data_IF_132688091436
#
_entry.id   IF_132688091436
#
_cell.length_a   1.000
_cell.length_b   1.000
_cell.length_c   1.000
_cell.angle_alpha   90.00
_cell.angle_beta   90.00
_cell.angle_gamma   90.00
#
_symmetry.space_group_name_H-M   'P 1'
#
loop_
_entity.id
_entity.type
_entity.pdbx_description
1 polymer ?
#
# COMPACT_ATOMS: atom_id res chain seq x y z
N UNK A 1 -22.77 35.82 -37.28
CA UNK A 1 -21.45 35.11 -37.79
C UNK A 1 -20.02 35.70 -36.99
N UNK A 2 -19.69 37.26 -37.07
CA UNK A 2 -18.75 37.85 -36.35
C UNK A 2 -18.99 38.03 -35.12
N UNK A 3 -20.14 38.15 -34.43
CA UNK A 3 -20.57 38.71 -32.85
C UNK A 3 -20.48 37.06 -31.85
N UNK A 4 -20.12 35.89 -33.08
CA UNK A 4 -20.58 34.93 -32.32
C UNK A 4 -18.97 34.33 -31.75
N UNK A 5 -18.36 34.55 -33.00
CA UNK A 5 -16.75 34.25 -32.70
C UNK A 5 -15.97 35.39 -31.89
N UNK A 6 -17.10 36.36 -31.42
CA UNK A 6 -16.43 37.77 -30.80
C UNK A 6 -16.49 37.26 -29.37
N UNK A 7 -17.69 36.16 -29.09
CA UNK A 7 -18.01 35.67 -27.35
C UNK A 7 -17.23 34.55 -27.21
N UNK A 8 -17.37 33.61 -28.09
CA UNK A 8 -15.95 32.73 -27.80
C UNK A 8 -14.32 32.88 -27.53
N UNK A 9 -14.11 34.27 -28.33
CA UNK A 9 -12.66 34.49 -27.89
C UNK A 9 -12.86 35.67 -26.38
N UNK A 10 -13.69 36.13 -26.20
CA UNK A 10 -13.64 36.51 -24.89
C UNK A 10 -14.13 35.44 -23.72
N UNK A 11 -15.07 34.33 -23.58
CA UNK A 11 -15.41 33.64 -22.50
C UNK A 11 -13.52 32.48 -22.59
N UNK A 12 -12.50 32.44 -23.53
CA UNK A 12 -11.15 32.00 -23.48
C UNK A 12 -10.90 32.52 -22.95
N UNK A 13 -10.70 34.01 -23.11
CA UNK A 13 -9.87 34.99 -22.17
C UNK A 13 -10.67 35.44 -20.50
N UNK A 14 -11.49 34.89 -20.17
CA UNK A 14 -12.07 35.09 -18.90
C UNK A 14 -11.56 33.35 -18.18
N UNK A 15 -11.10 32.44 -18.70
CA UNK A 15 -11.17 30.83 -18.23
C UNK A 15 -9.31 31.27 -18.67
N UNK A 16 -8.57 32.11 -18.85
CA UNK A 16 -7.22 31.66 -18.95
C UNK A 16 -6.60 32.73 -17.71
N UNK A 17 -7.53 34.31 -17.39
CA UNK A 17 -7.36 34.93 -16.45
C UNK A 17 -7.89 34.37 -15.54
N UNK A 18 -8.72 33.33 -14.95
CA UNK A 18 -8.80 32.62 -14.04
C UNK A 18 -7.73 31.73 -13.14
N UNK A 19 -7.44 30.95 -14.17
CA UNK A 19 -6.31 30.14 -14.01
C UNK A 19 -5.41 31.03 -13.79
N UNK A 20 -4.73 31.76 -14.27
CA UNK A 20 -3.64 32.79 -13.67
C UNK A 20 -3.76 33.39 -12.48
N UNK A 21 -5.37 33.58 -12.11
CA UNK A 21 -5.32 34.14 -10.85
C UNK A 21 -5.29 32.94 -9.75
N UNK A 22 -5.90 31.70 -9.84
CA UNK A 22 -5.70 30.30 -9.14
C UNK A 22 -4.34 30.05 -9.11
N UNK A 23 -3.11 30.26 -9.69
CA UNK A 23 -2.03 30.32 -9.85
C UNK A 23 -1.04 30.97 -8.78
N UNK A 24 -1.36 32.21 -9.21
CA UNK A 24 -1.02 33.67 -8.04
C UNK A 24 -1.34 33.29 -6.74
N UNK A 25 -2.33 33.02 -6.55
CA UNK A 25 -3.32 32.35 -4.92
C UNK A 25 -2.92 31.15 -4.36
N UNK A 26 -2.34 30.36 -5.02
CA UNK A 26 -1.98 29.27 -4.74
C UNK A 26 -0.20 29.30 -4.19
N UNK A 27 0.64 30.05 -5.03
CA UNK A 27 1.93 30.66 -4.63
C UNK A 27 2.03 31.38 -3.47
N UNK A 28 0.85 32.20 -2.86
CA UNK A 28 0.56 32.95 -1.71
C UNK A 28 0.06 32.43 -0.59
N UNK A 29 -0.74 31.39 -1.24
CA UNK A 29 -1.15 30.45 0.07
C UNK A 29 0.16 29.29 0.87
N UNK A 30 0.99 28.94 0.10
CA UNK A 30 2.28 28.36 0.29
C UNK A 30 3.00 29.10 1.74
N UNK A 31 3.12 30.34 1.57
CA UNK A 31 4.01 31.35 2.55
C UNK A 31 3.23 30.95 3.57
N UNK A 32 2.05 31.10 3.82
CA UNK A 32 1.66 31.05 5.18
C UNK A 32 1.21 29.81 6.15
N UNK A 33 1.94 28.39 5.56
CA UNK A 33 1.86 27.00 6.07
C UNK A 33 3.17 26.71 6.19
N UNK A 34 3.92 27.11 7.06
CA UNK A 34 5.13 27.42 7.82
C UNK A 34 5.24 26.82 9.43
N UNK A 35 4.28 25.76 9.96
CA UNK A 35 5.00 25.02 10.74
C UNK A 35 4.68 23.22 11.02
N UNK A 36 5.98 22.79 10.83
CA UNK A 36 6.48 21.70 11.60
C UNK A 36 5.87 20.33 11.02
N UNK A 37 6.76 19.42 10.49
CA UNK A 37 7.22 18.40 10.73
C UNK A 37 8.66 17.87 10.36
N UNK A 38 10.05 18.23 11.26
CA UNK A 38 11.68 18.60 10.16
C UNK A 38 12.01 17.36 10.24
N UNK A 39 11.36 16.40 9.20
CA UNK A 39 12.67 14.59 8.77
C UNK A 39 12.12 14.95 7.67
N UNK A 40 11.29 15.65 6.73
CA UNK A 40 11.19 15.33 4.94
C UNK A 40 12.45 16.61 4.25
N UNK A 41 13.79 15.63 4.58
CA UNK A 41 15.06 16.69 3.31
C UNK A 41 13.97 15.74 1.87
N UNK A 42 13.27 16.46 1.34
CA UNK A 42 13.74 16.82 0.00
C UNK A 42 14.53 18.00 -0.52
N UNK A 43 15.50 17.25 -0.74
CA UNK A 43 16.94 17.87 -1.37
C UNK A 43 16.31 18.72 -2.86
N UNK A 44 16.20 19.74 -2.89
CA UNK A 44 15.80 20.08 -4.64
C UNK A 44 16.42 19.68 -5.75
N UNK A 45 15.73 18.61 -6.43
CA UNK A 45 15.83 17.72 -7.03
C UNK A 45 16.26 18.85 -8.57
N UNK A 46 16.75 19.26 -8.92
CA UNK A 46 18.16 20.17 -9.71
C UNK A 46 18.00 18.84 -11.09
N UNK A 47 17.26 18.46 -11.92
CA UNK A 47 17.30 17.94 -13.14
C UNK A 47 18.76 17.90 -13.81
N UNK A 48 19.68 17.99 -13.22
CA UNK A 48 21.17 17.85 -13.85
C UNK A 48 21.40 16.42 -14.74
N UNK A 49 21.53 17.07 -15.60
CA UNK A 49 21.88 15.86 -17.07
C UNK A 49 22.94 15.55 -16.46
N UNK A 50 23.13 14.42 -15.77
CA UNK A 50 24.66 13.52 -15.14
C UNK A 50 24.21 12.65 -16.29
N UNK A 51 25.41 12.26 -17.26
CA UNK A 51 26.01 11.46 -17.92
C UNK A 51 27.10 10.23 -16.88
N UNK A 52 26.23 9.98 -15.97
CA UNK A 52 26.79 8.97 -14.97
C UNK A 52 26.46 7.82 -15.76
N UNK A 53 27.55 6.72 -16.20
CA UNK A 53 27.39 5.54 -16.89
C UNK A 53 26.02 4.98 -16.30
N UNK A 54 25.67 4.71 -17.04
CA UNK A 54 23.79 4.10 -17.15
C UNK A 54 23.86 2.63 -16.51
N UNK A 55 23.28 2.85 -15.08
CA UNK A 55 22.97 1.76 -14.55
C UNK A 55 21.62 1.46 -15.18
N UNK A 56 21.80 0.37 -16.12
CA UNK A 56 20.06 0.70 -17.24
C UNK A 56 19.37 -0.05 -16.17
N UNK A 57 18.41 1.02 -16.34
CA UNK A 57 16.93 0.57 -14.98
C UNK A 57 16.90 -1.06 -15.68
N UNK A 58 16.53 -1.57 -15.06
CA UNK A 58 15.73 -2.95 -14.82
C UNK A 58 14.40 -3.52 -14.36
N UNK A 59 13.33 -3.77 -14.68
CA UNK A 59 12.65 -4.51 -14.45
C UNK A 59 12.05 -5.53 -14.98
N UNK A 60 11.71 -6.72 -13.94
CA UNK A 60 11.36 -8.06 -13.91
C UNK A 60 9.63 -7.68 -14.12
N UNK A 61 9.04 -8.18 -15.36
CA UNK A 61 7.92 -8.40 -15.48
C UNK A 61 7.35 -9.76 -15.66
N UNK A 62 6.21 -9.84 -15.08
CA UNK A 62 5.01 -10.97 -15.09
C UNK A 62 5.18 -11.90 -16.49
N UNK A 63 5.44 -13.18 -16.78
CA UNK A 63 5.17 -13.51 -17.85
C UNK A 63 3.81 -13.58 -18.60
N UNK A 64 2.64 -13.18 -17.85
CA UNK A 64 1.21 -13.22 -18.58
C UNK A 64 1.53 -11.66 -18.84
N UNK A 65 2.10 -11.02 -18.41
CA UNK A 65 1.75 -9.34 -18.66
C UNK A 65 2.69 -9.09 -19.83
N UNK A 66 4.17 -10.01 -19.98
CA UNK A 66 5.07 -9.80 -20.79
C UNK A 66 4.96 -9.59 -22.70
N UNK A 67 3.49 -9.70 -23.32
CA UNK A 67 2.90 -9.56 -24.47
C UNK A 67 2.15 -8.19 -24.51
N UNK A 68 1.77 -7.14 -23.39
CA UNK A 68 1.33 -6.23 -23.55
C UNK A 68 1.99 -4.75 -24.22
N UNK A 69 1.18 -4.15 -24.73
CA UNK A 69 1.98 -2.80 -25.40
C UNK A 69 2.98 -2.06 -24.36
N UNK A 70 2.57 -2.28 -23.00
CA UNK A 70 2.99 -1.38 -22.00
C UNK A 70 4.88 -2.26 -22.11
N UNK A 71 5.02 -3.09 -21.82
CA UNK A 71 6.36 -4.41 -22.07
C UNK A 71 7.15 -3.61 -23.85
N UNK A 72 6.34 -2.98 -24.96
CA UNK A 72 6.92 -2.89 -25.84
C UNK A 72 7.54 -1.56 -25.93
N UNK A 73 6.74 -0.55 -24.57
CA UNK A 73 7.55 0.92 -24.72
C UNK A 73 8.17 1.02 -23.52
N UNK A 74 8.52 -0.46 -22.80
CA UNK A 74 9.68 -0.26 -21.86
C UNK A 74 10.85 -0.86 -22.68
N UNK A 75 10.64 -1.99 -23.51
CA UNK A 75 11.56 -2.22 -24.14
C UNK A 75 12.68 -1.24 -24.91
N UNK A 76 12.07 -0.09 -25.21
CA UNK A 76 13.22 0.61 -25.26
C UNK A 76 14.04 1.86 -24.76
N UNK A 77 14.03 1.61 -23.88
CA UNK A 77 13.72 2.33 -22.57
C UNK A 77 14.42 1.61 -21.44
N UNK A 78 14.65 0.81 -21.20
CA UNK A 78 14.63 -0.34 -20.10
C UNK A 78 15.56 -1.94 -20.49
N UNK A 79 16.21 -2.99 -18.73
CA UNK A 79 16.33 -4.08 -19.18
C UNK A 79 15.20 -4.37 -18.82
N UNK A 80 14.52 -5.12 -20.01
CA UNK A 80 13.37 -6.29 -19.02
C UNK A 80 14.03 -7.81 -18.73
N UNK A 81 13.39 -8.29 -17.84
CA UNK A 81 13.54 -9.84 -17.54
C UNK A 81 12.30 -9.97 -17.66
N UNK A 82 11.86 -11.33 -18.14
CA UNK A 82 10.84 -11.63 -17.98
C UNK A 82 10.79 -12.90 -17.56
N UNK A 83 10.02 -12.77 -16.11
CA UNK A 83 9.64 -14.54 -15.07
C UNK A 83 8.22 -14.43 -14.78
N UNK A 84 7.69 -15.69 -14.34
CA UNK A 84 6.70 -16.04 -13.21
C UNK A 84 7.05 -15.44 -12.40
N UNK A 85 6.31 -14.35 -11.78
CA UNK A 85 6.04 -13.75 -10.44
C UNK A 85 4.89 -14.63 -9.50
N UNK A 86 4.75 -14.65 -8.19
CA UNK A 86 3.69 -15.40 -7.74
C UNK A 86 2.95 -14.22 -7.50
N UNK A 87 3.14 -13.31 -7.42
CA UNK A 87 2.50 -11.75 -6.80
C UNK A 87 3.01 -10.46 -7.50
N UNK A 88 2.15 -9.91 -8.36
CA UNK A 88 2.22 -8.38 -9.44
C UNK A 88 2.71 -9.22 -10.51
N UNK A 89 2.20 -7.84 -11.42
CA UNK A 89 3.17 -7.79 -12.64
C UNK A 89 4.55 -7.31 -13.42
N UNK A 90 4.86 -6.16 -12.18
CA UNK A 90 6.24 -5.10 -12.51
C UNK A 90 6.83 -4.99 -11.62
N UNK A 91 7.93 -5.59 -11.08
CA UNK A 91 8.96 -6.08 -10.23
C UNK A 91 9.88 -4.87 -10.21
N UNK A 92 9.76 -3.84 -9.55
CA UNK A 92 10.36 -2.27 -9.55
C UNK A 92 12.17 -2.36 -8.83
N UNK A 93 12.06 -3.45 -7.72
CA UNK A 93 13.06 -3.57 -7.08
C UNK A 93 12.58 -4.39 -5.74
N UNK A 94 13.77 -4.95 -4.95
CA UNK A 94 13.64 -6.06 -3.66
C UNK A 94 12.32 -5.56 -2.74
N UNK A 95 11.50 -4.21 -2.94
CA UNK A 95 11.03 -3.98 -2.00
C UNK A 95 9.32 -3.23 -2.59
N UNK A 96 9.49 -2.96 -4.28
CA UNK A 96 8.12 -2.25 -4.90
C UNK A 96 8.00 -3.00 -6.46
N UNK A 97 6.42 -3.47 -5.55
CA UNK A 97 5.95 -4.18 -7.00
C UNK A 97 4.77 -3.25 -7.37
N UNK A 98 4.69 -3.00 -8.59
CA UNK A 98 3.25 -2.32 -9.24
C UNK A 98 2.42 -3.57 -9.85
N UNK A 99 1.04 -3.56 -9.84
CA UNK A 99 0.14 -4.12 -10.09
C UNK A 99 -0.32 -3.18 -11.14
N UNK A 100 -0.94 -3.48 -12.58
CA UNK A 100 -1.53 -2.98 -13.52
C UNK A 100 -2.61 -3.48 -13.79
N UNK A 101 -3.90 -2.73 -14.10
CA UNK A 101 -5.16 -3.29 -14.50
C UNK A 101 -5.78 -2.06 -15.62
N UNK A 102 -6.04 -2.42 -16.35
CA UNK A 102 -7.35 -1.08 -16.75
C UNK A 102 -8.03 -1.18 -16.49
N UNK A 103 -9.01 -0.40 -17.04
CA UNK A 103 -10.37 0.16 -16.04
C UNK A 103 -11.32 -0.60 -16.18
N UNK A 104 -11.61 -1.18 -17.14
CA UNK A 104 -12.29 -2.70 -17.59
C UNK A 104 -12.19 -3.67 -16.44
N UNK A 105 -10.45 -3.94 -16.77
CA UNK A 105 -10.11 -5.22 -15.63
C UNK A 105 -10.25 -4.68 -14.12
N UNK A 106 -9.93 -3.53 -13.85
CA UNK A 106 -10.44 -3.17 -12.21
C UNK A 106 -11.38 -3.47 -12.28
N UNK A 107 -12.67 -3.14 -12.92
CA UNK A 107 -14.03 -2.69 -12.58
C UNK A 107 -14.32 -4.93 -12.75
N UNK A 108 -14.09 -5.31 -13.66
CA UNK A 108 -14.58 -7.00 -13.29
C UNK A 108 -13.79 -7.39 -11.90
N UNK A 109 -12.60 -6.95 -11.70
CA UNK A 109 -11.45 -7.70 -10.31
C UNK A 109 -12.66 -7.08 -9.12
N UNK A 110 -13.54 -6.21 -9.21
CA UNK A 110 -14.60 -6.16 -8.32
C UNK A 110 -15.89 -7.09 -8.18
N UNK A 111 -15.99 -7.35 -9.98
CA UNK A 111 -17.19 -8.03 -9.52
C UNK A 111 -16.96 -9.48 -8.85
N UNK A 112 -15.81 -9.76 -9.78
CA UNK A 112 -15.31 -11.18 -9.17
C UNK A 112 -14.90 -11.41 -7.90
N UNK A 113 -14.88 -10.38 -6.72
CA UNK A 113 -14.31 -10.02 -5.70
C UNK A 113 -12.45 -10.46 -5.39
N UNK A 114 -12.30 -10.52 -6.65
CA UNK A 114 -10.68 -10.69 -6.60
C UNK A 114 -9.45 -9.80 -6.38
N UNK A 115 -10.47 -8.52 -6.24
CA UNK A 115 -9.88 -7.18 -6.10
C UNK A 115 -8.50 -7.17 -5.12
N UNK A 116 -9.49 -7.32 -3.84
CA UNK A 116 -9.19 -7.16 -2.75
C UNK A 116 -7.77 -7.88 -1.66
N UNK A 117 -8.33 -9.74 -2.30
CA UNK A 117 -7.36 -10.41 -2.33
C UNK A 117 -5.46 -10.48 -2.72
N UNK A 118 -5.49 -9.84 -3.92
CA UNK A 118 -4.14 -9.48 -4.64
C UNK A 118 -3.99 -8.47 -4.28
N UNK A 119 -4.54 -7.56 -3.75
CA UNK A 119 -3.43 -6.65 -3.22
C UNK A 119 -3.30 -6.44 -1.78
N UNK A 120 -3.99 -7.15 -1.16
CA UNK A 120 -3.53 -7.22 0.32
C UNK A 120 -2.38 -8.63 0.56
N UNK A 121 -2.08 -9.41 -0.78
CA UNK A 121 -1.25 -10.27 -1.41
C UNK A 121 0.09 -9.53 -1.35
N UNK A 122 -0.24 -8.56 -2.46
CA UNK A 122 0.75 -7.62 -2.81
C UNK A 122 1.62 -7.04 -1.60
N UNK A 123 0.56 -6.25 -0.79
CA UNK A 123 1.12 -5.21 0.30
C UNK A 123 1.93 -6.19 1.42
N UNK A 124 1.04 -7.47 1.85
CA UNK A 124 2.15 -8.30 2.78
C UNK A 124 3.43 -8.74 2.20
N UNK A 125 3.33 -8.90 0.45
CA UNK A 125 4.43 -9.15 -0.22
C UNK A 125 5.69 -8.46 -0.25
N UNK A 126 5.37 -6.78 -0.58
CA UNK A 126 6.30 -5.87 -0.71
C UNK A 126 6.25 -4.61 0.65
N UNK A 127 7.20 -3.86 0.29
CA UNK A 127 7.21 -2.80 1.39
C UNK A 127 6.28 -1.49 0.07
N UNK A 128 6.31 -1.76 -0.73
CA UNK A 128 5.81 -0.79 -1.78
C UNK A 128 4.79 -1.33 -2.94
N UNK A 129 3.64 -1.64 -2.25
CA UNK A 129 3.17 -2.30 -3.08
C UNK A 129 2.22 -1.54 -3.93
N UNK A 130 2.52 -0.95 -5.13
CA UNK A 130 1.16 0.36 -6.28
C UNK A 130 0.52 -0.65 -6.95
N UNK A 131 -0.81 -0.17 -7.14
CA UNK A 131 -1.62 -0.03 -8.30
C UNK A 131 -1.75 0.71 -8.98
N UNK A 132 -1.58 0.64 -10.45
CA UNK A 132 -2.04 1.62 -11.76
C UNK A 132 -2.81 1.11 -12.40
N UNK A 133 -4.05 1.95 -12.54
CA UNK A 133 -4.79 1.87 -13.26
C UNK A 133 -4.69 2.00 -14.55
N UNK A 134 -5.13 1.81 -15.52
CA UNK A 134 -4.86 2.08 -16.96
C UNK A 134 -6.16 2.32 -17.61
N UNK A 135 -6.31 3.76 -18.90
CA UNK A 135 -7.95 4.05 -18.98
C UNK A 135 -8.28 5.49 -18.51
N UNK A 136 -9.27 5.93 -18.78
CA UNK A 136 -9.95 6.79 -18.99
C UNK A 136 -11.49 6.55 -18.34
N UNK A 137 -12.08 5.58 -18.74
CA UNK A 137 -13.12 5.28 -18.56
C UNK A 137 -14.10 4.13 -17.61
N UNK A 138 -13.47 4.64 -16.19
CA UNK A 138 -14.53 3.77 -14.98
C UNK A 138 -15.43 3.78 -14.89
N UNK A 139 -15.93 4.71 -14.85
CA UNK A 139 -17.62 5.06 -14.33
C UNK A 139 -18.76 4.68 -15.70
N UNK A 140 -18.16 3.85 -16.78
CA UNK A 140 -19.15 4.06 -18.42
C UNK A 140 -19.47 2.63 -17.98
N UNK A 141 -18.99 1.30 -16.95
CA UNK A 141 -19.88 0.51 -16.96
C UNK A 141 -20.82 0.31 -15.89
N UNK A 142 -22.02 -0.23 -17.12
CA UNK A 142 -23.42 -0.49 -17.27
C UNK A 142 -23.65 -1.36 -15.67
N UNK A 143 -22.43 -2.62 -15.99
CA UNK A 143 -22.78 -3.68 -14.76
C UNK A 143 -22.46 -3.29 -13.09
N UNK A 144 -21.83 -1.91 -12.97
CA UNK A 144 -21.21 -2.09 -11.37
C UNK A 144 -21.78 -0.18 -11.37
N UNK A 145 -22.25 -0.14 -9.75
CA UNK A 145 -22.71 1.14 -9.59
C UNK A 145 -21.83 2.06 -9.46
N UNK A 146 -21.46 2.64 -9.96
CA UNK A 146 -20.23 4.46 -9.43
C UNK A 146 -20.29 4.45 -8.28
N UNK A 147 -21.26 4.07 -7.49
CA UNK A 147 -20.97 3.97 -5.66
C UNK A 147 -20.05 2.87 -5.20
N UNK A 148 -20.35 1.52 -6.23
CA UNK A 148 -19.40 0.46 -5.67
C UNK A 148 -17.95 0.87 -6.05
N UNK A 149 -17.62 1.38 -7.14
CA UNK A 149 -16.28 1.85 -7.87
C UNK A 149 -15.43 2.36 -7.05
N UNK A 150 -16.63 3.79 -5.98
CA UNK A 150 -15.99 4.94 -5.44
C UNK A 150 -15.89 3.79 -4.06
N UNK A 151 -16.57 3.28 -3.79
CA UNK A 151 -16.32 2.16 -2.10
C UNK A 151 -14.94 1.73 -2.34
N UNK A 152 -14.85 0.68 -3.79
CA UNK A 152 -13.52 0.05 -3.75
C UNK A 152 -11.96 1.15 -3.69
N UNK A 153 -12.36 2.35 -4.51
CA UNK A 153 -11.40 2.79 -4.28
C UNK A 153 -11.02 3.06 -2.89
N UNK A 154 -11.95 3.69 -2.18
CA UNK A 154 -11.82 4.35 -0.98
C UNK A 154 -11.48 3.46 0.07
N UNK A 155 -11.69 1.86 -0.20
CA UNK A 155 -11.12 1.32 0.98
C UNK A 155 -9.57 0.68 0.16
N UNK A 156 -9.76 0.76 -1.06
CA UNK A 156 -7.52 0.74 -1.24
C UNK A 156 -7.02 1.68 -0.37
N UNK A 157 -7.39 2.81 -0.80
CA UNK A 157 -6.80 4.01 0.19
C UNK A 157 -6.93 3.60 1.41
N UNK A 158 -8.00 3.96 2.26
CA UNK A 158 -8.16 3.78 4.06
C UNK A 158 -7.78 2.50 4.36
N UNK A 159 -8.04 1.35 4.07
CA UNK A 159 -7.90 0.03 5.14
C UNK A 159 -6.73 -0.73 3.96
N UNK A 160 -6.67 -0.83 2.87
CA UNK A 160 -5.49 -1.48 2.36
C UNK A 160 -4.15 -0.53 1.84
N UNK A 161 -4.69 0.74 2.41
CA UNK A 161 -3.64 1.59 2.39
C UNK A 161 -2.51 1.40 0.90
N UNK A 162 -2.84 1.00 -0.28
CA UNK A 162 -1.90 0.83 -1.41
C UNK A 162 -2.17 2.29 -2.04
N UNK A 163 -1.10 2.74 -2.80
CA UNK A 163 -0.69 3.89 -3.66
C UNK A 163 -1.47 3.54 -4.99
N UNK A 164 -2.32 4.74 -5.51
CA UNK A 164 -2.93 4.20 -6.84
C UNK A 164 -2.72 5.41 -7.50
N UNK A 165 -2.19 4.90 -8.63
CA UNK A 165 -1.57 5.73 -9.71
C UNK A 165 -2.58 5.48 -11.15
N UNK A 166 -2.27 6.76 -11.42
CA UNK A 166 -3.28 6.70 -13.32
C UNK A 166 -2.62 6.53 -14.46
N UNK A 167 -2.96 6.63 -14.93
CA UNK A 167 -2.28 6.56 -16.25
C UNK A 167 -3.33 6.74 -17.71
N UNK A 168 -3.14 7.15 -18.79
CA UNK A 168 -4.27 6.88 -19.90
C UNK A 168 -3.99 6.21 -20.96
N UNK A 169 -2.61 5.82 -20.65
CA UNK A 169 -2.40 4.56 -22.04
C UNK A 169 -1.35 4.37 -21.42
N UNK A 170 -1.20 2.75 -22.57
CA UNK A 170 0.29 1.62 -21.86
C UNK A 170 1.13 2.32 -22.24
N UNK A 171 1.42 3.52 -23.25
CA UNK A 171 2.67 4.44 -22.87
C UNK A 171 3.11 4.95 -21.75
N UNK A 172 2.39 5.97 -21.27
CA UNK A 172 1.72 6.64 -19.85
C UNK A 172 2.38 5.50 -18.71
N UNK A 173 1.69 4.58 -18.63
CA UNK A 173 2.02 3.27 -17.67
C UNK A 173 3.48 3.23 -17.85
N UNK A 174 4.10 2.72 -18.59
CA UNK A 174 5.48 2.51 -19.59
C UNK A 174 6.38 3.40 -18.77
N UNK A 175 5.84 4.88 -19.09
CA UNK A 175 6.54 5.90 -18.83
C UNK A 175 6.65 6.64 -16.62
N UNK A 176 5.18 5.69 -16.04
CA UNK A 176 5.13 6.05 -14.88
C UNK A 176 6.29 4.59 -14.32
N UNK A 177 6.08 3.57 -14.25
CA UNK A 177 7.06 2.33 -14.40
C UNK A 177 8.17 2.76 -14.25
N UNK A 178 8.88 3.60 -15.34
CA UNK A 178 10.34 3.39 -15.36
C UNK A 178 10.19 5.06 -14.93
N UNK A 179 9.94 5.83 -14.20
CA UNK A 179 10.19 7.33 -12.65
C UNK A 179 9.72 6.59 -12.02
N UNK A 180 9.12 5.51 -11.15
CA UNK A 180 9.20 4.72 -10.38
C UNK A 180 10.63 3.96 -9.98
N UNK A 181 10.96 3.10 -11.46
CA UNK A 181 12.29 2.57 -11.00
C UNK A 181 13.51 3.43 -11.16
N UNK A 182 12.90 4.57 -11.68
CA UNK A 182 14.23 5.39 -11.30
C UNK A 182 14.56 6.20 -9.73
N UNK A 183 13.22 6.37 -9.60
CA UNK A 183 13.16 6.66 -7.97
C UNK A 183 14.04 5.82 -7.06
N UNK A 184 13.39 4.20 -7.30
CA UNK A 184 14.38 3.46 -6.33
C UNK A 184 15.54 3.01 -6.93
N UNK A 185 15.65 2.66 -7.76
CA UNK A 185 16.98 1.71 -8.29
C UNK A 185 18.29 2.91 -8.23
N UNK A 186 17.62 3.96 -8.69
CA UNK A 186 19.05 5.20 -8.72
C UNK A 186 19.23 6.13 -7.74
N UNK A 187 18.01 7.01 -7.15
CA UNK A 187 18.09 7.82 -5.97
C UNK A 187 18.42 7.11 -4.64
N UNK A 188 17.47 5.43 -4.62
CA UNK A 188 17.10 5.11 -3.26
C UNK A 188 18.24 3.86 -3.15
N UNK A 189 19.06 4.02 -4.59
CA UNK A 189 20.64 2.87 -4.70
C UNK A 189 19.48 0.99 -4.50
N UNK A 190 18.68 1.27 -4.63
CA UNK A 190 17.58 0.12 -4.37
C UNK A 190 17.76 -0.92 -5.54
N UNK A 191 18.34 -1.86 -5.83
CA UNK A 191 18.68 -2.39 -6.96
C UNK A 191 17.50 -3.73 -7.02
N UNK A 192 17.34 -4.77 -7.98
CA UNK A 192 16.74 -5.89 -7.66
C UNK A 192 17.04 -6.74 -7.19
N UNK A 193 17.15 -7.45 -6.08
CA UNK A 193 17.81 -8.78 -5.29
C UNK A 193 16.81 -9.60 -5.80
N UNK A 194 16.86 -10.91 -6.12
CA UNK A 194 15.95 -11.86 -6.26
C UNK A 194 16.23 -12.77 -5.12
N UNK A 195 15.58 -12.20 -3.76
CA UNK A 195 15.43 -13.50 -3.43
C UNK A 195 13.91 -13.09 -2.59
N UNK A 196 13.20 -13.87 -3.11
CA UNK A 196 11.64 -14.20 -2.68
C UNK A 196 11.92 -15.02 -1.74
N UNK A 197 12.40 -14.68 -0.19
CA UNK A 197 12.20 -14.71 0.76
C UNK A 197 11.13 -13.54 1.18
N UNK A 198 9.66 -14.24 1.11
CA UNK A 198 8.46 -13.47 2.04
C UNK A 198 9.86 -12.55 3.16
N UNK A 199 9.17 -11.54 2.98
CA UNK A 199 10.06 -10.53 3.67
C UNK A 199 9.61 -11.39 5.24
N UNK A 200 11.28 -11.65 6.25
CA UNK A 200 10.79 -12.43 7.13
C UNK A 200 10.00 -11.14 8.13
N UNK A 201 8.96 -11.99 8.34
CA UNK A 201 7.89 -11.25 9.38
C UNK A 201 8.64 -10.31 10.04
N UNK A 202 8.06 -8.76 9.88
CA UNK A 202 9.31 -8.20 10.61
C UNK A 202 9.18 -8.73 12.62
N UNK A 203 10.40 -9.22 13.09
CA UNK A 203 10.35 -9.94 14.17
C UNK A 203 9.52 -8.96 15.24
N UNK A 204 9.64 -7.50 15.33
CA UNK A 204 9.49 -6.66 16.34
C UNK A 204 7.77 -6.18 15.82
N UNK A 205 7.02 -6.24 14.40
CA UNK A 205 5.56 -6.38 14.46
C UNK A 205 4.87 -7.66 14.93
N UNK A 206 5.79 -8.98 14.82
CA UNK A 206 5.21 -9.98 15.05
C UNK A 206 5.12 -10.07 16.96
N UNK A 207 6.33 -9.67 17.47
CA UNK A 207 6.22 -9.33 18.92
C UNK A 207 5.23 -8.59 19.00
N UNK A 208 5.14 -7.40 18.81
CA UNK A 208 3.63 -6.10 18.87
C UNK A 208 2.30 -7.06 18.62
N UNK A 209 2.32 -7.81 17.15
CA UNK A 209 0.77 -8.14 17.44
C UNK A 209 0.86 -9.15 17.98
N UNK A 210 1.85 -10.40 18.55
CA UNK A 210 1.73 -11.31 19.92
C UNK A 210 1.08 -10.58 21.32
N UNK A 211 1.63 -9.68 21.61
CA UNK A 211 1.26 -8.69 22.42
C UNK A 211 0.18 -8.22 22.57
N UNK A 212 -0.28 -7.75 21.43
CA UNK A 212 -1.84 -7.06 21.16
C UNK A 212 -2.42 -7.94 21.14
N UNK A 213 -2.40 -9.43 21.11
CA UNK A 213 -3.66 -10.13 21.40
C UNK A 213 -4.17 -10.48 22.93
N UNK A 214 -3.21 -9.96 23.37
CA UNK A 214 -3.10 -9.72 25.17
C UNK A 214 -4.78 -9.06 25.78
N UNK A 215 -5.88 -9.31 26.59
CA UNK A 215 -7.05 -8.87 26.75
C UNK A 215 -6.71 -7.18 27.06
N UNK A 216 -7.41 -6.40 26.35
CA UNK A 216 -7.56 -4.81 26.20
C UNK A 216 -5.81 -4.38 26.66
N UNK A 217 -5.13 -4.92 25.19
CA UNK A 217 -3.94 -4.76 25.35
C UNK A 217 -3.60 -3.79 23.59
N UNK A 218 -3.87 -2.68 23.40
CA UNK A 218 -3.68 -2.56 22.22
C UNK A 218 -2.32 -2.37 21.38
N UNK A 219 -2.09 -2.08 20.29
CA UNK A 219 -0.88 -1.85 19.89
C UNK A 219 0.61 -1.00 20.72
N UNK A 220 -0.47 0.19 21.01
CA UNK A 220 0.76 1.05 21.95
C UNK A 220 0.90 0.29 23.28
N UNK A 221 -0.02 -0.26 24.03
CA UNK A 221 0.11 -0.62 25.10
C UNK A 221 1.17 -2.07 24.79
N UNK A 222 0.72 -2.40 23.97
CA UNK A 222 1.94 -3.90 23.53
C UNK A 222 3.20 -3.21 22.96
N UNK A 223 3.56 -1.94 22.84
CA UNK A 223 4.76 -1.58 22.26
C UNK A 223 5.47 -1.36 23.77
N UNK A 224 4.84 -0.32 24.84
CA UNK A 224 5.25 -0.37 25.76
C UNK A 224 5.36 -1.25 26.91
N UNK A 225 4.89 -2.55 27.18
CA UNK A 225 5.46 -3.80 27.80
C UNK A 225 6.43 -4.32 27.01
N UNK A 226 6.71 -4.13 25.35
CA UNK A 226 8.23 -4.78 24.45
C UNK A 226 8.81 -3.77 25.37
N UNK A 227 8.68 -2.88 25.56
CA UNK A 227 9.90 -1.26 25.73
C UNK A 227 10.53 -2.00 26.81
N UNK A 228 9.53 -2.30 28.13
CA UNK A 228 9.82 -2.90 29.34
C UNK A 228 10.62 -3.44 29.53
N UNK A 229 10.01 -4.88 28.63
CA UNK A 229 10.42 -6.12 28.79
C UNK A 229 10.93 -6.66 28.33
N UNK A 230 11.58 -6.09 27.09
CA UNK A 230 12.40 -6.85 25.51
C UNK A 230 11.66 -7.75 25.16
N UNK A 231 10.93 -8.81 25.35
CA UNK A 231 10.45 -9.85 24.92
C UNK A 231 8.67 -10.39 25.09
N UNK A 232 8.10 -10.81 24.05
CA UNK A 232 6.86 -11.68 24.31
C UNK A 232 7.15 -12.49 25.51
N UNK A 233 8.05 -13.01 25.82
CA UNK A 233 8.05 -13.99 26.50
C UNK A 233 7.96 -13.99 28.17
N UNK A 234 8.80 -12.96 28.01
CA UNK A 234 9.09 -11.96 29.27
C UNK A 234 7.76 -11.43 29.55
N UNK A 235 6.78 -10.25 28.61
CA UNK A 235 5.52 -10.21 28.84
C UNK A 235 4.52 -11.10 29.24
N UNK A 236 4.64 -12.85 28.96
CA UNK A 236 3.67 -13.61 29.34
C UNK A 236 3.85 -14.50 30.42
N UNK A 237 5.47 -14.22 30.76
CA UNK A 237 5.76 -14.99 32.46
C UNK A 237 5.93 -14.12 33.26
N UNK A 238 5.45 -12.79 32.97
CA UNK A 238 5.74 -11.36 34.20
C UNK A 238 4.23 -11.66 34.76
N UNK A 239 4.85 -11.15 36.30
CA UNK A 239 3.95 -11.49 37.44
C UNK A 239 3.37 -10.19 37.58
N UNK A 240 1.85 -10.30 37.91
CA UNK A 240 0.85 -8.69 38.09
C UNK A 240 1.74 -7.54 38.51
N UNK A 241 2.13 -8.26 39.80
CA UNK A 241 3.22 -6.56 40.13
C UNK A 241 4.21 -6.48 39.23
N UNK A 242 4.47 -7.11 38.47
CA UNK A 242 5.84 -6.56 37.32
C UNK A 242 5.51 -5.71 36.10
N UNK A 243 3.85 -7.01 35.59
CA UNK A 243 3.00 -5.65 34.17
C UNK A 243 2.98 -4.65 34.92
N UNK A 244 2.22 -4.39 36.33
CA UNK A 244 1.89 -3.12 37.00
C UNK A 244 2.69 -1.67 36.72
N UNK A 245 4.13 -2.31 36.81
CA UNK A 245 5.25 -1.43 36.23
C UNK A 245 5.22 -0.10 35.04
N UNK A 246 4.66 -1.17 34.35
CA UNK A 246 4.35 -0.50 32.75
C UNK A 246 3.03 0.55 32.76
N UNK A 247 3.19 1.63 32.37
CA UNK A 247 2.70 2.94 32.01
C UNK A 247 1.64 2.36 31.67
N UNK A 248 -0.17 2.34 32.07
CA UNK A 248 -1.00 2.24 31.10
C UNK A 248 -1.56 0.75 31.95
N UNK A 249 -0.82 0.11 32.66
CA UNK A 249 -1.38 -1.46 33.14
C UNK A 249 -1.59 -1.31 34.85
N UNK A 250 -2.74 -0.97 34.81
CA UNK A 250 -3.57 -0.88 36.02
C UNK A 250 -3.71 -2.40 36.81
N UNK A 251 -4.10 -2.42 38.46
CA UNK A 251 -4.39 -4.03 38.66
C UNK A 251 -5.26 -4.85 38.04
N UNK A 252 -6.39 -4.09 37.47
CA UNK A 252 -7.39 -5.16 37.50
C UNK A 252 -7.14 -5.73 35.84
N UNK A 253 -5.98 -4.76 34.70
CA UNK A 253 -5.56 -5.35 33.76
C UNK A 253 -4.90 -6.48 33.58
N UNK A 254 -3.82 -6.63 34.57
CA UNK A 254 -2.44 -7.04 35.02
C UNK A 254 -3.29 -8.64 35.40
N UNK A 255 -4.15 -8.51 36.23
CA UNK A 255 -5.10 -9.72 36.52
C UNK A 255 -5.97 -10.47 35.61
N UNK A 256 -6.27 -9.64 34.87
CA UNK A 256 -6.71 -10.37 33.47
C UNK A 256 -6.04 -11.11 32.38
N UNK A 257 -5.33 -10.16 32.35
CA UNK A 257 -3.88 -10.93 31.42
C UNK A 257 -3.29 -12.10 31.98
N UNK A 258 -3.32 -11.97 33.16
CA UNK A 258 -2.24 -12.94 34.55
C UNK A 258 -3.15 -14.19 34.06
N UNK A 259 -4.55 -13.87 34.54
CA UNK A 259 -5.93 -14.82 34.13
C UNK A 259 -5.88 -15.80 32.83
N UNK A 260 -5.78 -15.11 31.85
CA UNK A 260 -5.78 -15.79 30.54
C UNK A 260 -4.54 -16.66 30.31
N UNK A 261 -3.34 -16.22 30.57
CA UNK A 261 -2.17 -16.91 30.05
C UNK A 261 -1.65 -17.77 31.53
N UNK A 262 -2.79 -17.92 32.33
CA UNK A 262 -2.41 -19.35 32.96
C UNK A 262 -3.80 -19.94 33.68
N UNK A 263 -4.56 -19.98 32.98
CA UNK A 263 -6.04 -20.61 33.27
C UNK A 263 -5.73 -21.61 32.24
N UNK A 264 -6.39 -23.20 32.37
CA UNK A 264 -6.31 -24.38 31.27
C UNK A 264 -7.34 -24.12 30.64
N UNK A 265 -6.98 -24.43 29.19
CA UNK A 265 -8.01 -24.07 27.90
C UNK A 265 -9.15 -25.21 27.89
N UNK A 266 -9.94 -24.80 28.06
CA UNK A 266 -11.37 -25.43 28.25
C UNK A 266 -11.76 -25.74 26.73
N UNK A 267 -12.06 -26.61 26.14
CA UNK A 267 -13.03 -26.97 25.04
C UNK A 267 -14.24 -27.15 25.02
N UNK A 268 -14.81 -26.00 24.45
CA UNK A 268 -16.30 -26.42 24.81
C UNK A 268 -17.04 -27.35 23.60
N UNK A 269 -17.12 -28.49 24.06
CA UNK A 269 -17.60 -29.27 23.56
C UNK A 269 -18.85 -29.13 22.85
N UNK A 270 -19.76 -28.54 21.74
CA UNK A 270 -20.95 -28.25 21.85
C UNK A 270 -22.11 -29.76 21.60
N UNK A 271 -23.13 -29.05 22.90
CA UNK A 271 -23.72 -30.53 23.06
C UNK A 271 -24.14 -31.19 21.96
N UNK A 272 -24.04 -30.64 20.68
CA UNK A 272 -24.13 -31.59 19.37
C UNK A 272 -23.09 -32.56 19.30
N UNK A 273 -21.44 -32.44 19.70
CA UNK A 273 -20.79 -33.40 19.78
C UNK A 273 -20.82 -34.41 20.68
N UNK A 274 -21.27 -33.84 22.15
CA UNK A 274 -21.22 -34.63 23.03
C UNK A 274 -22.82 -36.05 22.65
N UNK A 275 -23.44 -35.80 22.09
CA UNK A 275 -24.80 -36.12 21.53
C UNK A 275 -24.18 -37.37 20.64
N UNK A 276 -23.16 -37.23 19.83
CA UNK A 276 -23.00 -38.01 18.74
C UNK A 276 -21.87 -38.72 19.31
N UNK A 277 -21.20 -38.78 20.56
CA UNK A 277 -20.39 -39.71 20.86
C UNK A 277 -20.62 -40.67 21.99
N UNK A 278 -22.07 -40.32 22.41
CA UNK A 278 -23.19 -41.42 23.36
C UNK A 278 -23.48 -42.00 22.57
N UNK A 279 -23.88 -41.99 21.12
CA UNK A 279 -24.79 -42.94 19.86
C UNK A 279 -23.96 -43.96 19.17
N UNK A 280 -22.51 -43.63 19.61
CA UNK A 280 -21.75 -44.34 18.30
C UNK A 280 -20.21 -45.02 19.71
N UNK A 281 -20.69 -46.06 20.57
CA UNK A 281 -19.26 -45.85 21.23
C UNK A 281 -18.04 -46.90 20.74
#
# INVERSE_FOLDING_TARGET
MRALKENEIIEEKEEVEIIEKFGKDSEKRLEEYDYCDKNLECEDLEFENNKEKDKKIKIIVDSREANSLVVEFLLEKCEIEKRVLDIGDYLISSETCCERKTTSDFVKSIIDGRLFTQLIEMKNSYSNAILIIEGNSLYENENVSPEAIRGALAAIATEIKIPILWSRSAKETAELLIAIAKREQIAKKRGIKIRFEKKPEDIRRLQEYLVAGLPNVDRERARQLLKHFKCPEFVFTATERELMKVEGIGKKLAQKIRKVLSEDYEEHENEKQKKLREFNP
#
